data_IF_777113592672
#
_entry.id   IF_777113592672
#
_cell.length_a   1.000
_cell.length_b   1.000
_cell.length_c   1.000
_cell.angle_alpha   90.00
_cell.angle_beta   90.00
_cell.angle_gamma   90.00
#
_symmetry.space_group_name_H-M   'P 1'
#
loop_
_entity.id
_entity.type
_entity.pdbx_description
1 polymer ?
#
# COMPACT_ATOMS: atom_id res chain seq x y z
N UNK A 1 -12.41 -16.12 -12.48
CA UNK A 1 -11.10 -15.10 -11.99
C UNK A 1 -10.13 -15.72 -10.95
N UNK A 2 -9.52 -16.34 -10.90
CA UNK A 2 -8.25 -17.07 -9.72
C UNK A 2 -8.67 -16.08 -8.70
N UNK A 3 -8.20 -14.62 -8.29
CA UNK A 3 -9.00 -14.21 -7.11
C UNK A 3 -9.35 -14.28 -6.64
N UNK A 4 -10.25 -13.93 -7.01
CA UNK A 4 -12.04 -13.82 -6.84
C UNK A 4 -12.84 -15.16 -5.84
N UNK A 5 -11.54 -16.38 -6.38
CA UNK A 5 -12.01 -17.67 -5.34
C UNK A 5 -10.89 -17.88 -4.42
N UNK A 6 -10.13 -17.01 -3.85
CA UNK A 6 -9.63 -16.94 -2.64
C UNK A 6 -10.25 -15.89 -2.08
N UNK A 7 -10.34 -14.67 -2.13
CA UNK A 7 -10.71 -13.47 -1.31
C UNK A 7 -12.15 -14.52 -1.10
N UNK A 8 -13.00 -14.94 -1.45
CA UNK A 8 -14.35 -15.33 -1.23
C UNK A 8 -14.30 -16.65 -0.26
N UNK A 9 -12.67 -17.45 -0.39
CA UNK A 9 -12.45 -17.92 0.53
C UNK A 9 -11.72 -17.49 2.06
N UNK A 10 -11.27 -16.46 1.92
CA UNK A 10 -10.53 -15.81 3.09
C UNK A 10 -11.55 -14.91 3.36
N UNK A 11 -12.62 -14.55 2.86
CA UNK A 11 -13.93 -13.75 3.53
C UNK A 11 -13.33 -12.46 3.62
N UNK A 12 -12.52 -11.72 2.30
CA UNK A 12 -13.18 -10.71 2.11
C UNK A 12 -13.46 -10.26 0.91
N UNK A 13 -14.50 -9.04 1.62
CA UNK A 13 -15.84 -8.41 1.09
C UNK A 13 -15.31 -7.47 0.03
N UNK A 14 -16.20 -7.10 -1.15
CA UNK A 14 -15.82 -5.92 -1.84
C UNK A 14 -15.14 -6.01 -3.55
N UNK A 15 -14.92 -5.22 -4.46
CA UNK A 15 -14.93 -5.58 -5.58
C UNK A 15 -12.89 -5.21 -5.58
N UNK A 16 -12.88 -6.56 -5.06
CA UNK A 16 -11.05 -6.85 -5.13
C UNK A 16 -10.74 -7.39 -6.72
N UNK A 17 -9.80 -6.97 -7.30
CA UNK A 17 -8.86 -7.49 -8.80
C UNK A 17 -7.84 -7.21 -8.24
N UNK A 18 -7.01 -7.70 -9.45
CA UNK A 18 -5.40 -7.57 -9.05
C UNK A 18 -4.87 -6.44 -8.89
N UNK A 19 -5.69 -5.43 -9.47
CA UNK A 19 -5.13 -3.67 -8.87
C UNK A 19 -5.24 -3.46 -7.33
N UNK A 20 -6.54 -4.24 -6.56
CA UNK A 20 -6.28 -3.56 -5.73
C UNK A 20 -5.47 -4.06 -4.22
N UNK A 21 -5.31 -5.58 -4.52
CA UNK A 21 -3.91 -6.10 -3.69
C UNK A 21 -2.77 -5.41 -4.27
N UNK A 22 -2.41 -5.16 -5.93
CA UNK A 22 -1.05 -4.23 -6.03
C UNK A 22 -1.36 -2.87 -5.21
N UNK A 23 -2.02 -2.41 -4.56
CA UNK A 23 -2.35 -0.93 -3.97
C UNK A 23 -2.28 -1.14 -2.80
N UNK A 24 -2.89 -2.65 -2.12
CA UNK A 24 -2.46 -3.11 -0.68
C UNK A 24 -0.99 -3.01 -0.64
N UNK A 25 -0.43 -3.90 -1.43
CA UNK A 25 1.48 -3.99 -1.09
C UNK A 25 1.97 -2.90 -1.31
N UNK A 26 1.41 -1.75 -1.95
CA UNK A 26 2.10 -0.55 -1.96
C UNK A 26 2.39 0.32 -0.81
N UNK A 27 0.69 0.13 -0.16
CA UNK A 27 -0.10 0.85 0.87
C UNK A 27 1.60 -0.25 2.38
N UNK A 28 0.95 -1.27 2.52
CA UNK A 28 1.76 -1.95 3.45
C UNK A 28 3.06 -1.83 3.29
N UNK A 29 3.88 -1.62 2.47
CA UNK A 29 5.34 -1.33 2.03
C UNK A 29 5.51 -0.45 2.85
N UNK A 30 4.80 0.92 2.50
CA UNK A 30 5.09 2.24 3.06
C UNK A 30 5.09 2.06 4.36
N UNK A 31 4.38 1.93 4.96
CA UNK A 31 3.45 1.72 6.52
C UNK A 31 4.81 0.80 7.50
N UNK A 32 5.56 -0.15 6.75
CA UNK A 32 6.71 -0.38 7.66
C UNK A 32 7.91 0.34 7.31
N UNK A 33 7.58 1.56 6.58
CA UNK A 33 9.06 2.36 6.52
C UNK A 33 9.44 2.14 5.28
N UNK A 34 9.42 1.47 4.16
CA UNK A 34 10.35 0.86 3.09
C UNK A 34 10.62 2.20 2.58
N UNK A 35 12.27 2.91 2.23
CA UNK A 35 11.96 3.98 1.54
C UNK A 35 11.44 3.39 -0.10
N UNK A 36 11.03 4.67 -1.09
CA UNK A 36 10.33 4.66 -2.31
C UNK A 36 11.22 4.11 -3.28
N UNK A 37 12.38 4.19 -2.81
CA UNK A 37 13.35 3.17 -3.81
C UNK A 37 13.61 2.06 -3.76
N UNK A 38 13.09 1.27 -2.28
CA UNK A 38 13.24 0.26 -2.17
C UNK A 38 12.04 -0.54 -2.94
N UNK A 39 10.97 0.47 -2.37
CA UNK A 39 9.32 -0.11 -3.12
C UNK A 39 8.98 0.30 -4.60
N UNK A 40 9.90 1.32 -5.32
CA UNK A 40 10.28 0.80 -6.70
C UNK A 40 11.12 -0.75 -7.04
N UNK A 41 12.30 -0.73 -6.17
CA UNK A 41 13.17 -1.71 -6.92
C UNK A 41 12.42 -3.21 -7.20
N UNK A 42 11.75 -3.68 -5.76
CA UNK A 42 10.94 -4.63 -5.76
C UNK A 42 9.37 -4.57 -6.66
N UNK A 43 8.94 -3.35 -6.94
CA UNK A 43 7.78 -3.42 -7.87
C UNK A 43 7.63 -3.34 -9.40
N UNK A 44 9.37 -2.71 -9.65
CA UNK A 44 9.63 -2.62 -11.21
C UNK A 44 8.44 -0.98 -11.74
N UNK A 45 8.30 -0.30 -10.26
CA UNK A 45 7.38 0.48 -11.08
C UNK A 45 8.07 1.90 -11.91
N UNK A 46 7.46 2.00 -12.92
CA UNK A 46 8.54 2.87 -13.85
C UNK A 46 8.08 4.52 -13.45
N UNK A 47 7.22 4.86 -12.96
CA UNK A 47 6.90 6.25 -12.46
C UNK A 47 7.31 6.03 -10.87
N UNK A 48 7.44 6.96 -10.64
CA UNK A 48 7.90 7.09 -8.81
C UNK A 48 6.96 7.98 -8.68
N UNK A 49 5.73 8.43 -9.10
CA UNK A 49 4.63 9.18 -8.66
C UNK A 49 3.46 8.32 -7.95
N UNK A 50 3.70 7.09 -8.76
CA UNK A 50 2.36 6.03 -8.41
C UNK A 50 2.89 5.80 -7.31
N UNK A 51 3.80 5.43 -6.34
CA UNK A 51 4.31 5.07 -5.33
C UNK A 51 4.31 6.34 -4.29
N UNK A 52 4.42 7.31 -4.60
CA UNK A 52 4.62 8.65 -3.51
C UNK A 52 2.93 8.95 -2.78
N UNK A 53 2.08 9.04 -3.88
CA UNK A 53 0.60 8.59 -3.27
C UNK A 53 0.52 7.94 -2.17
N UNK A 54 0.97 6.66 -1.85
CA UNK A 54 0.99 5.51 -0.60
C UNK A 54 1.75 6.04 0.11
N UNK A 55 3.05 6.71 0.00
CA UNK A 55 3.97 6.52 1.06
C UNK A 55 3.43 8.08 1.89
N UNK A 56 3.35 8.84 1.33
CA UNK A 56 2.54 10.30 1.99
C UNK A 56 1.18 10.13 2.76
N UNK A 57 0.38 8.86 2.25
CA UNK A 57 -0.71 8.86 3.17
C UNK A 57 -0.17 7.72 4.25
N UNK A 58 0.95 7.18 4.06
CA UNK A 58 1.42 5.92 5.24
C UNK A 58 2.09 7.00 6.52
N UNK A 59 3.46 8.17 5.53
CA UNK A 59 3.52 9.20 6.80
C UNK A 59 2.41 10.13 7.88
N UNK A 60 1.70 10.55 6.83
CA UNK A 60 0.36 11.11 7.89
C UNK A 60 -0.28 10.34 8.63
N UNK A 61 -0.47 8.95 8.74
CA UNK A 61 -0.59 8.27 9.85
C UNK A 61 0.59 7.64 10.61
N UNK A 62 1.65 7.58 10.59
CA UNK A 62 2.94 7.44 11.43
C UNK A 62 3.36 8.29 11.87
N UNK A 63 3.33 9.65 11.77
CA UNK A 63 3.84 10.84 12.38
C UNK A 63 2.57 12.25 12.50
N UNK A 64 2.18 11.70 13.31
CA UNK A 64 0.99 13.30 13.17
C UNK A 64 1.46 13.78 14.61
N UNK A 65 2.29 14.83 14.33
CA UNK A 65 2.58 16.13 14.84
C UNK A 65 1.87 16.51 16.06
N UNK A 66 0.79 15.83 16.36
CA UNK A 66 0.06 16.55 17.76
C UNK A 66 0.28 15.41 18.84
N UNK A 67 0.89 14.29 18.35
CA UNK A 67 1.43 12.85 19.02
C UNK A 67 2.37 13.40 20.51
N UNK A 68 2.87 14.27 20.32
CA UNK A 68 3.94 14.45 21.33
C UNK A 68 3.33 16.33 21.75
N UNK A 69 1.97 16.72 21.38
CA UNK A 69 1.28 17.80 22.18
C UNK A 69 0.77 17.86 23.64
N UNK A 70 0.62 16.56 23.86
CA UNK A 70 -0.35 16.40 25.21
C UNK A 70 0.96 15.64 26.09
#
# INVERSE_FOLDING_TARGET
>A
MILRRWTDRGGLDGPLAAHSLRSGFFTSAAEHGDSLQRIIEVTLQTDPRTVLGYTRRSEMFRDHAGERFL
#
